data_IF_021470931358
#
_entry.id   IF_021470931358
#
_cell.length_a   1.000
_cell.length_b   1.000
_cell.length_c   1.000
_cell.angle_alpha   90.00
_cell.angle_beta   90.00
_cell.angle_gamma   90.00
#
_symmetry.space_group_name_H-M   'P 1'
#
loop_
_entity.id
_entity.type
_entity.pdbx_description
1 polymer ?
#
# COMPACT_ATOMS: atom_id res chain seq x y z
N UNK A 1 -16.16 -9.39 -16.45
CA UNK A 1 -16.06 -10.50 -15.62
C UNK A 1 -14.92 -11.23 -15.33
N UNK A 2 -13.84 -11.34 -15.98
CA UNK A 2 -12.72 -11.90 -15.17
C UNK A 2 -11.80 -10.79 -14.55
N UNK A 3 -11.84 -9.53 -14.76
CA UNK A 3 -11.65 -9.13 -13.18
C UNK A 3 -12.11 -9.35 -12.22
N UNK A 4 -13.37 -9.17 -12.30
CA UNK A 4 -14.14 -9.38 -11.01
C UNK A 4 -13.60 -10.59 -10.52
N UNK A 5 -12.98 -11.93 -11.06
CA UNK A 5 -13.20 -13.40 -10.33
C UNK A 5 -11.56 -12.69 -9.85
N UNK A 6 -10.98 -12.17 -10.80
CA UNK A 6 -9.40 -11.55 -10.08
C UNK A 6 -9.37 -11.05 -8.75
N UNK A 7 -10.55 -9.88 -8.99
CA UNK A 7 -10.19 -8.91 -7.48
C UNK A 7 -11.03 -9.56 -6.30
N UNK A 8 -11.79 -10.81 -6.57
CA UNK A 8 -12.55 -11.56 -5.23
C UNK A 8 -11.27 -12.76 -5.11
N UNK A 9 -10.83 -13.26 -5.72
CA UNK A 9 -9.13 -14.17 -5.80
C UNK A 9 -8.49 -12.95 -4.85
N UNK A 10 -7.88 -12.26 -5.08
CA UNK A 10 -6.96 -11.61 -4.43
C UNK A 10 -7.49 -10.93 -2.92
N UNK A 11 -8.61 -10.17 -3.13
CA UNK A 11 -9.91 -10.05 -1.83
C UNK A 11 -9.11 -11.41 -0.70
N UNK A 12 -9.43 -12.92 -1.30
CA UNK A 12 -9.64 -14.21 -1.00
C UNK A 12 -7.93 -14.55 -0.22
N UNK A 13 -7.46 -14.60 -1.17
CA UNK A 13 -5.78 -14.39 -0.66
C UNK A 13 -5.37 -13.14 0.11
N UNK A 14 -5.71 -12.49 0.38
CA UNK A 14 -5.51 -10.99 1.33
C UNK A 14 -6.39 -11.19 2.86
N UNK A 15 -7.36 -12.23 3.02
CA UNK A 15 -7.94 -12.07 3.67
C UNK A 15 -7.29 -13.51 4.91
N UNK A 16 -7.06 -14.79 3.53
CA UNK A 16 -6.38 -15.61 3.85
C UNK A 16 -5.26 -15.35 4.63
N UNK A 17 -4.18 -14.72 3.89
CA UNK A 17 -2.79 -14.48 4.83
C UNK A 17 -2.90 -13.76 5.88
N UNK A 18 -4.15 -12.76 6.31
CA UNK A 18 -4.31 -11.94 7.27
C UNK A 18 -5.29 -12.95 8.78
N UNK A 19 -5.78 -13.52 8.41
CA UNK A 19 -6.42 -15.04 9.07
C UNK A 19 -5.49 -15.86 9.42
N UNK A 20 -4.22 -16.19 8.79
CA UNK A 20 -3.27 -17.09 8.98
C UNK A 20 -2.12 -16.46 10.11
N UNK A 21 -1.93 -14.97 9.54
CA UNK A 21 -0.84 -14.49 10.95
C UNK A 21 -1.62 -13.99 11.94
N UNK A 22 -1.84 -15.00 12.88
CA UNK A 22 -2.26 -14.84 13.94
C UNK A 22 -1.68 -14.08 15.22
N UNK A 23 -0.98 -13.60 14.89
CA UNK A 23 0.27 -12.49 15.73
C UNK A 23 -0.50 -11.69 15.45
N UNK A 24 -0.54 -11.05 14.27
CA UNK A 24 -1.16 -9.77 14.11
C UNK A 24 -2.26 -9.33 14.07
N UNK A 25 -3.37 -10.55 13.99
CA UNK A 25 -4.96 -10.19 14.48
C UNK A 25 -4.90 -10.11 16.33
N UNK A 26 -4.14 -11.04 16.97
CA UNK A 26 -3.54 -10.76 18.16
C UNK A 26 -3.07 -9.27 18.71
N UNK A 27 -2.69 -8.34 18.10
CA UNK A 27 -2.08 -7.17 17.99
C UNK A 27 -2.88 -6.06 17.74
N UNK A 28 -3.49 -6.85 16.65
CA UNK A 28 -4.82 -5.84 16.29
C UNK A 28 -6.21 -5.92 17.09
N UNK A 29 -6.19 -6.94 17.90
CA UNK A 29 -7.29 -7.24 19.05
C UNK A 29 -6.85 -6.20 20.36
N UNK A 30 -5.54 -5.94 20.62
CA UNK A 30 -4.61 -5.16 21.83
C UNK A 30 -4.99 -3.66 21.31
N UNK A 31 -5.06 -3.26 20.28
CA UNK A 31 -5.64 -1.68 19.61
C UNK A 31 -6.60 -0.90 20.40
N UNK A 32 -6.33 0.06 20.95
CA UNK A 32 -8.36 1.21 21.10
C UNK A 32 -8.46 1.31 19.67
N UNK A 33 -9.83 1.37 20.34
CA UNK A 33 -10.97 1.96 18.81
C UNK A 33 -10.21 2.67 18.20
N UNK A 34 -9.33 4.22 19.23
CA UNK A 34 -9.05 5.41 18.26
C UNK A 34 -8.39 4.97 17.47
N UNK A 35 -7.12 3.90 18.23
CA UNK A 35 -5.89 3.85 16.89
C UNK A 35 -6.32 3.01 15.73
N UNK A 36 -7.33 1.60 16.09
CA UNK A 36 -7.74 0.82 15.09
C UNK A 36 -8.40 2.06 13.93
N UNK A 37 -9.33 3.02 14.01
CA UNK A 37 -9.42 4.12 13.78
C UNK A 37 -8.53 4.73 12.70
N UNK A 38 -7.85 5.18 13.54
CA UNK A 38 -6.23 5.48 12.94
C UNK A 38 -5.37 4.98 12.11
N UNK A 39 -5.62 3.90 11.72
CA UNK A 39 -4.74 2.84 10.99
C UNK A 39 -5.37 2.56 9.39
N UNK A 40 -6.76 2.73 9.91
CA UNK A 40 -7.61 2.80 8.61
C UNK A 40 -7.76 3.80 8.26
N UNK A 41 -7.68 5.11 8.72
CA UNK A 41 -7.48 6.41 8.11
C UNK A 41 -6.32 6.71 7.09
N UNK A 42 -4.95 6.08 8.05
CA UNK A 42 -3.47 6.03 7.64
C UNK A 42 -3.50 5.11 6.08
N UNK A 43 -4.40 3.80 6.39
CA UNK A 43 -4.37 2.94 5.38
C UNK A 43 -4.87 3.31 3.94
N UNK A 44 -6.70 4.44 4.32
CA UNK A 44 -6.81 5.17 2.45
C UNK A 44 -5.97 5.97 2.57
N UNK A 45 -5.23 6.83 3.41
CA UNK A 45 -4.34 8.13 2.77
C UNK A 45 -3.61 7.29 1.91
N UNK A 46 -2.96 6.32 2.55
CA UNK A 46 -1.37 5.85 1.81
C UNK A 46 -2.09 4.90 0.16
N UNK A 47 -3.05 4.54 0.33
CA UNK A 47 -3.72 4.43 -0.97
C UNK A 47 -3.85 5.29 -1.76
N UNK A 48 -4.60 6.28 -1.53
CA UNK A 48 -5.01 7.75 -2.47
C UNK A 48 -3.32 8.69 -2.59
N UNK A 49 -2.41 8.28 -1.61
CA UNK A 49 -1.68 9.26 -1.85
C UNK A 49 -0.47 8.66 -3.20
N UNK A 50 -0.32 7.19 -2.89
CA UNK A 50 0.36 6.37 -4.08
C UNK A 50 -0.53 6.22 -5.38
N UNK A 51 -1.81 6.15 -5.24
CA UNK A 51 -2.07 5.93 -6.88
C UNK A 51 -2.04 7.26 -7.50
N UNK A 52 -2.78 8.54 -6.16
CA UNK A 52 -1.97 10.00 -7.26
C UNK A 52 -1.02 10.14 -7.57
N UNK A 53 -0.12 9.60 -6.71
CA UNK A 53 1.71 10.06 -7.33
C UNK A 53 2.01 8.63 -8.60
N UNK A 54 1.48 7.70 -8.67
CA UNK A 54 1.13 6.79 -9.82
C UNK A 54 0.89 7.59 -11.46
N UNK A 55 -0.16 7.80 -10.89
CA UNK A 55 -1.37 8.65 -11.74
C UNK A 55 -0.47 9.86 -12.47
N UNK A 56 -0.37 10.91 -11.61
CA UNK A 56 0.75 11.72 -11.81
C UNK A 56 2.34 12.00 -12.83
N UNK A 57 2.78 10.61 -11.93
CA UNK A 57 3.90 10.54 -12.35
C UNK A 57 4.18 10.01 -13.76
N UNK A 58 2.66 9.05 -13.93
CA UNK A 58 3.11 8.15 -15.66
C UNK A 58 2.51 9.49 -16.36
N UNK A 59 1.96 9.90 -16.53
CA UNK A 59 1.37 11.40 -16.88
C UNK A 59 2.60 12.56 -16.98
N UNK A 60 3.68 12.52 -16.26
CA UNK A 60 4.39 13.74 -16.24
C UNK A 60 5.62 12.79 -17.11
N UNK A 61 6.02 11.81 -17.46
CA UNK A 61 6.86 10.99 -18.40
C UNK A 61 6.24 10.74 -19.47
N UNK A 62 4.48 10.50 -19.52
CA UNK A 62 4.18 10.39 -20.97
C UNK A 62 4.89 11.14 -22.01
N UNK A 63 5.41 11.01 -23.04
CA UNK A 63 5.42 11.57 -24.57
C UNK A 63 6.72 12.14 -24.14
N UNK A 64 7.89 12.07 -22.98
CA UNK A 64 8.71 12.77 -22.75
C UNK A 64 10.02 12.19 -23.39
N UNK A 65 9.84 10.64 -23.67
CA UNK A 65 10.35 9.69 -24.36
C UNK A 65 10.21 9.04 -25.80
N UNK A 66 11.01 9.26 -26.76
CA UNK A 66 10.40 8.64 -28.18
C UNK A 66 10.53 7.04 -28.18
N UNK A 67 11.60 6.61 -26.99
CA UNK A 67 11.57 5.26 -26.91
C UNK A 67 10.57 4.41 -26.25
N UNK A 68 9.40 4.06 -26.79
CA UNK A 68 8.45 3.14 -25.46
C UNK A 68 8.71 2.15 -24.45
N UNK A 69 9.96 1.60 -24.92
CA UNK A 69 10.49 0.73 -23.82
C UNK A 69 11.65 1.44 -22.69
N UNK A 70 12.28 2.30 -22.79
CA UNK A 70 12.69 3.77 -22.07
C UNK A 70 11.78 4.05 -21.67
N UNK A 71 10.64 4.36 -21.65
CA UNK A 71 9.71 5.50 -20.98
C UNK A 71 9.18 3.86 -20.26
N UNK A 72 8.87 2.82 -20.87
CA UNK A 72 8.21 1.80 -19.88
C UNK A 72 8.99 1.16 -18.75
N UNK A 73 10.48 1.34 -18.74
CA UNK A 73 11.19 1.08 -17.84
C UNK A 73 11.47 2.28 -16.85
N UNK A 74 11.60 3.41 -17.19
CA UNK A 74 11.89 4.50 -16.26
C UNK A 74 10.10 4.96 -14.94
N UNK A 75 9.13 4.09 -15.66
CA UNK A 75 7.50 3.80 -14.86
C UNK A 75 7.95 3.13 -13.78
N UNK A 76 8.45 1.95 -14.77
CA UNK A 76 8.64 0.58 -13.20
C UNK A 76 9.49 1.46 -12.15
N UNK A 77 10.59 2.17 -12.62
CA UNK A 77 11.59 2.27 -11.62
C UNK A 77 10.89 3.42 -10.80
N UNK A 78 10.27 4.61 -11.35
CA UNK A 78 9.46 5.62 -10.86
C UNK A 78 8.31 4.57 -9.04
N UNK A 79 7.75 3.64 -10.06
CA UNK A 79 6.79 2.48 -9.49
C UNK A 79 7.19 2.16 -8.01
N UNK A 80 8.49 1.31 -8.57
CA UNK A 80 9.30 1.04 -6.79
C UNK A 80 9.41 1.98 -6.01
N UNK A 81 10.19 3.32 -6.57
CA UNK A 81 10.41 4.23 -5.59
C UNK A 81 9.59 4.95 -5.03
N UNK A 82 8.18 4.94 -5.32
CA UNK A 82 6.96 5.89 -4.55
C UNK A 82 6.13 4.50 -3.92
N UNK A 83 6.21 3.04 -4.00
CA UNK A 83 5.90 2.23 -3.05
C UNK A 83 6.75 1.86 -2.22
N UNK A 84 8.27 2.33 -2.66
CA UNK A 84 9.16 2.66 -1.55
C UNK A 84 9.05 3.17 -0.33
N UNK A 85 8.87 4.66 -0.67
CA UNK A 85 8.98 5.88 -0.05
C UNK A 85 7.40 5.81 1.01
N UNK A 86 6.10 5.72 0.03
CA UNK A 86 5.27 5.35 0.99
C UNK A 86 5.20 4.23 1.75
N UNK A 87 5.99 3.46 2.09
CA UNK A 87 5.81 1.80 2.35
C UNK A 87 6.07 2.62 3.86
N UNK A 88 7.63 3.09 3.39
CA UNK A 88 8.88 3.77 4.64
C UNK A 88 7.92 4.87 5.29
N UNK A 89 7.23 5.51 5.30
CA UNK A 89 6.41 6.70 5.33
C UNK A 89 4.87 5.96 6.41
N UNK A 90 4.37 5.12 5.87
CA UNK A 90 3.43 4.70 6.46
C UNK A 90 3.61 3.43 7.10
N UNK A 91 4.57 2.98 7.74
CA UNK A 91 5.11 1.89 8.34
C UNK A 91 5.50 3.05 9.45
N UNK A 92 6.26 4.14 9.43
CA UNK A 92 6.50 5.41 10.46
C UNK A 92 5.47 5.84 11.12
N UNK A 93 4.06 6.09 10.48
CA UNK A 93 2.98 6.80 10.82
C UNK A 93 2.33 5.99 11.33
N UNK A 94 2.08 4.29 11.33
CA UNK A 94 1.54 3.26 11.71
C UNK A 94 2.00 2.89 13.26
N UNK A 95 3.24 2.74 13.23
CA UNK A 95 4.14 2.98 14.39
C UNK A 95 3.45 3.72 15.75
N UNK A 96 3.87 5.33 14.64
CA UNK A 96 3.49 6.13 15.91
C UNK A 96 2.04 6.13 16.37
N UNK A 97 1.11 5.76 15.55
CA UNK A 97 -0.13 5.24 15.48
C UNK A 97 -0.12 4.26 16.60
N UNK A 98 -0.40 3.30 16.64
CA UNK A 98 -0.05 2.06 17.21
C UNK A 98 0.52 1.82 18.49
N UNK A 99 1.73 3.23 18.96
CA UNK A 99 2.99 2.84 20.28
C UNK A 99 3.45 1.70 20.04
N UNK A 100 3.80 1.21 18.63
CA UNK A 100 4.57 -0.19 18.57
C UNK A 100 4.38 -1.27 18.62
N UNK A 101 2.95 -1.19 18.84
CA UNK A 101 1.86 -2.45 19.09
C UNK A 101 1.97 -3.37 17.83
N UNK A 102 2.09 -2.93 16.69
CA UNK A 102 2.02 -4.19 15.88
C UNK A 102 3.46 -4.76 15.10
N UNK A 103 3.75 -5.71 14.96
CA UNK A 103 5.09 -6.21 14.69
C UNK A 103 5.49 -5.50 13.59
N UNK A 104 6.87 -4.84 13.56
CA UNK A 104 7.38 -4.20 12.34
C UNK A 104 8.19 -5.93 11.45
N UNK A 105 7.54 -5.92 10.44
CA UNK A 105 7.88 -6.85 8.94
C UNK A 105 9.46 -6.47 8.53
#
# INVERSE_FOLDING_TARGET
MNDFVLITLLVLLMARTFIKNRDTLRAYKKLSKTQLLGVVITFIFTVVIATTLIFYGKNWIAGKFSNIFLESFIFVVIFFFVFYFIGTISDKVMNKITKGALPKN
#
